data_IF_875442002132
#
_entry.id   IF_875442002132
#
_cell.length_a   1.000
_cell.length_b   1.000
_cell.length_c   1.000
_cell.angle_alpha   90.00
_cell.angle_beta   90.00
_cell.angle_gamma   90.00
#
_symmetry.space_group_name_H-M   'P 1'
#
loop_
_entity.id
_entity.type
_entity.pdbx_description
1 polymer ?
#
# COMPACT_ATOMS: atom_id res chain seq x y z
N UNK A 1 25.93 5.12 18.45
CA UNK A 1 24.87 5.64 17.96
C UNK A 1 24.36 7.11 17.46
N UNK A 2 24.39 8.26 18.43
CA UNK A 2 24.86 9.03 17.94
C UNK A 2 24.84 10.30 15.86
N UNK A 3 26.40 10.38 15.90
CA UNK A 3 25.92 10.93 14.84
C UNK A 3 26.07 10.11 13.56
N UNK A 4 26.07 8.69 13.67
CA UNK A 4 26.16 7.52 12.71
C UNK A 4 24.27 6.93 12.76
N UNK A 5 23.46 7.60 13.11
CA UNK A 5 21.81 7.23 13.26
C UNK A 5 21.22 8.49 12.42
N UNK A 6 21.89 9.71 12.29
CA UNK A 6 21.65 11.14 11.57
C UNK A 6 21.09 10.75 9.67
N UNK A 7 22.03 9.96 9.34
CA UNK A 7 21.84 9.83 7.86
C UNK A 7 20.34 8.68 7.79
N UNK A 8 20.37 7.43 8.54
CA UNK A 8 19.10 6.78 8.75
C UNK A 8 17.42 7.30 8.99
N UNK A 9 18.02 8.51 9.83
CA UNK A 9 16.48 8.69 9.99
C UNK A 9 16.52 10.34 9.36
N UNK A 10 17.37 10.87 8.74
CA UNK A 10 17.09 11.83 7.00
C UNK A 10 16.93 10.82 5.83
N UNK A 11 16.97 9.22 5.81
CA UNK A 11 16.27 8.56 5.14
C UNK A 11 14.83 8.15 5.24
N UNK A 12 14.94 7.89 6.81
CA UNK A 12 13.33 8.43 7.27
C UNK A 12 12.49 9.65 7.14
N UNK A 13 12.39 10.31 7.49
CA UNK A 13 11.80 11.57 7.19
C UNK A 13 11.92 11.90 5.64
N UNK A 14 12.52 11.69 4.97
CA UNK A 14 12.89 11.95 3.37
C UNK A 14 11.44 10.66 3.22
N UNK A 15 10.82 9.70 3.42
CA UNK A 15 10.45 8.47 2.67
C UNK A 15 8.66 8.79 3.50
N UNK A 16 8.64 9.58 4.12
CA UNK A 16 7.52 10.15 4.74
C UNK A 16 6.56 11.15 3.71
N UNK A 17 6.74 11.55 3.05
CA UNK A 17 6.42 12.26 1.69
C UNK A 17 5.94 11.21 0.84
N UNK A 18 6.71 10.67 0.49
CA UNK A 18 6.42 10.03 -0.78
C UNK A 18 5.53 8.58 -0.11
N UNK A 19 5.48 8.03 0.77
CA UNK A 19 3.95 6.97 1.51
C UNK A 19 3.17 7.93 1.59
N UNK A 20 2.96 8.97 2.02
CA UNK A 20 1.57 9.67 2.04
C UNK A 20 1.07 10.17 0.38
N UNK A 21 1.97 10.42 -0.20
CA UNK A 21 1.33 10.61 -1.79
C UNK A 21 0.83 9.65 -2.14
N UNK A 22 1.91 8.04 -2.55
CA UNK A 22 1.33 7.03 -2.84
C UNK A 22 -0.03 6.88 -2.04
N UNK A 23 -0.08 7.24 -1.18
CA UNK A 23 -1.47 6.72 -0.17
C UNK A 23 -2.88 7.31 -0.73
N UNK A 24 -2.30 8.61 -0.88
CA UNK A 24 -3.42 9.68 -1.84
C UNK A 24 -3.72 9.35 -2.85
N UNK A 25 -2.76 8.83 -3.62
CA UNK A 25 -2.96 8.52 -4.97
C UNK A 25 -3.78 6.99 -4.99
N UNK A 26 -3.63 5.88 -3.95
CA UNK A 26 -4.06 4.86 -3.73
C UNK A 26 -5.80 5.20 -3.28
N UNK A 27 -6.08 6.04 -2.51
CA UNK A 27 -7.35 6.48 -2.26
C UNK A 27 -8.24 7.11 -3.23
N UNK A 28 -7.61 8.24 -4.15
CA UNK A 28 -8.77 8.06 -5.30
C UNK A 28 -8.90 7.25 -6.25
N UNK A 29 -7.88 5.90 -6.20
CA UNK A 29 -8.46 5.19 -7.20
C UNK A 29 -9.38 3.94 -6.28
N UNK A 30 -9.43 4.22 -5.13
CA UNK A 30 -10.39 3.31 -4.46
C UNK A 30 -11.81 3.97 -4.37
N UNK A 31 -11.70 5.29 -4.75
CA UNK A 31 -12.83 6.05 -4.85
C UNK A 31 -13.57 5.63 -5.90
N UNK A 32 -12.38 5.95 -6.86
CA UNK A 32 -13.18 5.26 -8.27
C UNK A 32 -13.67 4.04 -8.55
N UNK A 33 -12.73 2.98 -7.86
CA UNK A 33 -13.60 1.27 -8.01
C UNK A 33 -14.68 1.79 -7.22
N UNK A 34 -15.03 2.66 -6.32
CA UNK A 34 -15.82 2.69 -5.03
C UNK A 34 -17.25 2.91 -6.55
N UNK A 35 -17.33 4.17 -7.23
CA UNK A 35 -18.18 4.49 -8.10
C UNK A 35 -18.45 3.36 -9.10
N UNK A 36 -17.85 2.13 -9.66
CA UNK A 36 -17.72 1.37 -10.55
C UNK A 36 -18.58 0.20 -10.08
N UNK A 37 -18.58 -0.19 -8.71
CA UNK A 37 -19.27 -0.92 -7.99
C UNK A 37 -20.52 -0.75 -7.63
N UNK A 38 -20.40 1.03 -7.15
CA UNK A 38 -21.98 1.31 -7.07
C UNK A 38 -22.99 1.33 -8.07
N UNK A 39 -22.21 1.86 -9.84
CA UNK A 39 -22.85 1.14 -10.74
C UNK A 39 -23.40 0.08 -11.14
N UNK A 40 -22.61 -0.79 -10.97
CA UNK A 40 -22.45 -2.28 -10.91
C UNK A 40 -23.78 -2.75 -10.42
N UNK A 41 -24.03 -2.82 -8.96
CA UNK A 41 -24.69 -2.73 -7.95
C UNK A 41 -25.97 -2.32 -8.58
N UNK A 42 -26.30 -1.07 -8.97
CA UNK A 42 -27.15 -0.32 -9.30
C UNK A 42 -28.10 -0.54 -10.46
N UNK A 43 -27.66 -1.68 -11.53
CA UNK A 43 -27.95 -1.90 -12.75
C UNK A 43 -28.47 -3.15 -12.45
N UNK A 44 -27.80 -4.20 -11.38
CA UNK A 44 -28.22 -6.02 -10.85
C UNK A 44 -29.49 -5.37 -10.57
N UNK A 45 -29.26 -4.18 -9.55
CA UNK A 45 -30.98 -4.04 -8.95
C UNK A 45 -32.12 -3.56 -9.80
N UNK A 46 -31.90 -2.89 -10.94
CA UNK A 46 -32.21 -3.02 -11.96
C UNK A 46 -33.47 -3.55 -12.47
N UNK A 47 -32.57 -4.87 -12.71
CA UNK A 47 -32.36 -6.23 -13.42
C UNK A 47 -33.70 -6.85 -12.39
N UNK A 48 -33.59 -7.26 -11.19
CA UNK A 48 -33.51 -8.07 -10.00
C UNK A 48 -35.66 -7.13 -10.31
N UNK A 49 -35.80 -5.77 -10.33
CA UNK A 49 -36.79 -5.52 -10.09
C UNK A 49 -37.96 -5.39 -11.76
N UNK A 50 -36.73 -5.90 -12.56
CA UNK A 50 -38.13 -6.37 -13.70
C UNK A 50 -37.44 -7.77 -14.43
N UNK A 51 -37.38 -8.61 -13.16
CA UNK A 51 -36.54 -9.33 -13.84
C UNK A 51 -37.68 -10.72 -14.45
N UNK A 52 -39.28 -10.13 -14.25
CA UNK A 52 -40.34 -11.44 -14.83
C UNK A 52 -40.00 -11.42 -16.41
N UNK A 53 -40.06 -9.93 -16.48
CA UNK A 53 -39.81 -9.60 -18.51
C UNK A 53 -38.67 -9.95 -19.12
N UNK A 54 -37.66 -9.73 -18.20
CA UNK A 54 -36.10 -10.67 -18.77
C UNK A 54 -36.57 -11.49 -19.26
N UNK A 55 -36.85 -12.85 -18.32
CA UNK A 55 -37.29 -14.27 -18.62
C UNK A 55 -38.42 -14.16 -20.05
N UNK A 56 -39.40 -13.40 -19.83
CA UNK A 56 -40.05 -13.73 -20.91
C UNK A 56 -40.04 -13.94 -22.43
N UNK A 57 -39.01 -12.53 -22.42
CA UNK A 57 -37.66 -12.08 -23.72
C UNK A 57 -36.76 -13.42 -23.62
N UNK A 58 -36.07 -13.79 -23.39
CA UNK A 58 -34.94 -14.46 -22.90
C UNK A 58 -33.74 -13.56 -22.71
N UNK A 59 -33.82 -12.49 -22.04
CA UNK A 59 -32.60 -11.39 -22.46
C UNK A 59 -31.82 -11.65 -21.54
N UNK A 60 -31.92 -12.57 -20.58
CA UNK A 60 -30.85 -13.13 -19.55
C UNK A 60 -29.54 -13.08 -19.70
N UNK A 61 -29.10 -13.76 -20.96
CA UNK A 61 -27.68 -13.37 -21.20
C UNK A 61 -27.25 -12.48 -21.86
N UNK A 62 -28.03 -11.27 -22.26
CA UNK A 62 -27.37 -9.89 -22.66
C UNK A 62 -27.32 -9.35 -21.34
N UNK A 63 -27.94 -9.25 -20.56
CA UNK A 63 -27.51 -8.32 -19.31
C UNK A 63 -27.06 -8.97 -18.72
N UNK A 64 -26.46 -10.45 -18.61
CA UNK A 64 -25.22 -10.92 -18.00
C UNK A 64 -23.79 -10.35 -18.76
N UNK A 65 -23.78 -10.51 -20.30
CA UNK A 65 -22.64 -9.93 -20.97
C UNK A 65 -22.11 -8.67 -20.04
N UNK A 66 -23.44 -7.42 -20.47
CA UNK A 66 -23.22 -5.86 -19.61
C UNK A 66 -23.14 -6.19 -18.31
N UNK A 67 -23.45 -7.07 -17.28
CA UNK A 67 -22.98 -7.07 -15.51
C UNK A 67 -20.90 -7.42 -16.28
N UNK A 68 -21.07 -8.56 -16.75
CA UNK A 68 -19.76 -8.97 -17.40
C UNK A 68 -18.67 -7.66 -17.42
N UNK A 69 -19.04 -7.45 -18.82
CA UNK A 69 -18.22 -6.17 -19.31
C UNK A 69 -17.22 -5.04 -18.03
N UNK A 70 -18.90 -4.41 -17.52
CA UNK A 70 -18.73 -3.73 -15.98
C UNK A 70 -17.66 -4.34 -15.21
N UNK A 71 -17.68 -5.80 -14.94
CA UNK A 71 -16.92 -6.48 -13.75
C UNK A 71 -15.67 -6.47 -14.16
N UNK A 72 -15.43 -6.39 -15.63
CA UNK A 72 -14.04 -6.44 -16.67
C UNK A 72 -13.49 -5.46 -16.05
N UNK A 73 -14.00 -4.03 -16.20
CA UNK A 73 -13.37 -2.81 -15.77
C UNK A 73 -13.30 -2.66 -14.54
N UNK A 74 -13.60 -3.29 -13.58
CA UNK A 74 -13.64 -3.38 -11.93
C UNK A 74 -12.58 -3.84 -11.45
N UNK A 75 -12.13 -5.18 -12.31
CA UNK A 75 -11.00 -6.19 -11.56
C UNK A 75 -9.66 -5.71 -12.65
N UNK A 76 -10.03 -4.73 -13.80
CA UNK A 76 -8.65 -4.11 -14.22
C UNK A 76 -7.88 -3.01 -13.21
N UNK A 77 -8.93 -2.19 -13.02
CA UNK A 77 -8.76 -0.85 -11.64
C UNK A 77 -8.02 -2.12 -10.56
N UNK A 78 -8.97 -2.68 -9.91
CA UNK A 78 -8.88 -3.74 -8.57
C UNK A 78 -7.53 -4.17 -8.94
N UNK A 79 -6.91 -5.11 -9.72
CA UNK A 79 -5.54 -6.15 -10.19
C UNK A 79 -4.47 -4.12 -10.15
N UNK A 80 -4.76 -3.69 -11.05
CA UNK A 80 -3.86 -2.37 -10.56
C UNK A 80 -3.28 -1.39 -8.94
N UNK A 81 -4.82 -1.51 -8.43
CA UNK A 81 -4.50 -1.01 -7.17
C UNK A 81 -3.70 -2.34 -6.41
N UNK A 82 -3.96 -3.67 -6.54
CA UNK A 82 -3.19 -4.78 -5.23
C UNK A 82 -2.02 -4.61 -5.97
N UNK A 83 -1.48 -4.60 -7.42
CA UNK A 83 -0.05 -4.55 -7.87
C UNK A 83 0.11 -3.66 -7.09
N UNK A 84 -0.02 -2.01 -6.59
CA UNK A 84 0.44 -1.15 -6.55
C UNK A 84 0.61 -1.06 -4.47
N UNK A 85 -0.70 -1.79 -4.54
CA UNK A 85 -0.34 -2.24 -2.71
C UNK A 85 0.83 -3.03 -2.43
N UNK A 86 0.89 -4.31 -2.98
CA UNK A 86 2.07 -5.32 -3.02
C UNK A 86 3.23 -4.25 -3.23
N UNK A 87 3.43 -3.67 -4.25
CA UNK A 87 4.56 -2.53 -4.10
C UNK A 87 5.45 -1.72 -3.15
N UNK A 88 4.15 -1.15 -3.00
CA UNK A 88 4.13 -0.10 -1.78
C UNK A 88 4.44 -0.68 -0.43
N UNK A 89 4.14 -1.87 -0.20
CA UNK A 89 4.64 -2.96 1.05
C UNK A 89 5.80 -3.35 0.87
N UNK A 90 6.49 -3.66 0.01
CA UNK A 90 7.67 -4.51 -0.10
C UNK A 90 8.53 -3.05 0.03
N UNK A 91 8.28 -1.83 -0.85
CA UNK A 91 9.17 -0.48 -0.20
C UNK A 91 9.12 -0.31 1.09
N UNK A 92 8.56 -0.81 1.99
CA UNK A 92 8.39 -0.23 3.23
C UNK A 92 9.10 -0.92 3.87
N UNK A 93 8.92 -2.50 3.24
CA UNK A 93 9.27 -3.73 4.49
C UNK A 93 11.02 -3.87 3.90
N UNK A 94 11.30 -3.40 2.48
CA UNK A 94 12.67 -3.01 2.35
C UNK A 94 13.73 -1.97 2.96
N UNK A 95 13.22 -0.51 3.15
CA UNK A 95 13.39 0.54 3.55
C UNK A 95 13.98 0.06 4.99
N UNK A 96 12.67 -0.54 5.99
CA UNK A 96 13.37 -1.07 7.48
C UNK A 96 15.10 -1.37 7.03
N UNK A 97 15.07 -2.59 5.98
CA UNK A 97 16.47 -3.71 6.24
C UNK A 97 17.46 -2.77 5.95
N UNK A 98 17.03 -1.49 4.87
CA UNK A 98 18.28 0.04 4.12
C UNK A 98 18.41 0.57 5.15
N UNK A 99 17.86 1.00 5.95
CA UNK A 99 18.18 2.25 7.21
C UNK A 99 19.00 1.12 8.08
N UNK A 100 18.43 0.57 8.33
CA UNK A 100 19.68 -0.67 9.58
C UNK A 100 20.84 -0.77 8.97
N UNK A 101 20.71 -0.94 7.92
CA UNK A 101 22.18 -1.45 7.08
C UNK A 101 22.90 -0.07 7.32
N UNK A 102 22.59 0.96 6.83
CA UNK A 102 22.89 2.61 6.51
C UNK A 102 23.76 2.80 8.00
N UNK A 103 22.96 2.76 9.05
CA UNK A 103 23.07 3.21 10.34
C UNK A 103 23.92 2.51 10.86
N UNK A 104 24.35 1.08 10.34
CA UNK A 104 25.45 0.42 11.39
C UNK A 104 26.83 0.74 10.22
N UNK A 105 26.66 0.77 8.77
CA UNK A 105 27.67 0.76 8.29
C UNK A 105 28.20 2.51 8.29
N UNK A 106 27.24 3.73 8.44
CA UNK A 106 27.70 4.17 9.11
C UNK A 106 28.66 4.77 10.49
N UNK A 107 27.75 3.68 11.68
CA UNK A 107 28.68 3.30 12.69
C UNK A 107 30.31 2.79 12.74
N UNK A 108 30.34 2.27 11.70
CA UNK A 108 31.68 1.24 11.60
C UNK A 108 32.60 2.57 11.13
N UNK A 109 31.99 3.69 9.88
CA UNK A 109 33.03 3.93 9.43
C UNK A 109 33.06 5.32 10.34
N UNK A 110 32.27 5.59 11.12
CA UNK A 110 32.68 6.70 11.69
C UNK A 110 33.62 6.98 13.28
N UNK A 111 33.97 5.38 13.63
CA UNK A 111 33.81 4.99 14.47
C UNK A 111 35.22 3.99 14.94
N UNK A 112 36.72 4.11 14.05
CA UNK A 112 37.54 3.48 14.27
C UNK A 112 38.07 2.42 15.59
N UNK A 113 37.50 3.13 16.83
CA UNK A 113 37.68 2.55 18.06
C UNK A 113 36.85 1.65 18.95
N UNK A 114 35.61 2.00 18.47
CA UNK A 114 34.24 1.59 19.12
C UNK A 114 33.65 0.49 18.40
N UNK A 115 34.32 -0.56 19.38
CA UNK A 115 33.31 -2.19 18.75
C UNK A 115 31.81 -2.39 18.74
N UNK A 116 31.47 -2.57 18.04
CA UNK A 116 29.67 -2.75 18.07
C UNK A 116 29.67 -3.99 19.32
N UNK A 117 29.00 -3.28 20.21
CA UNK A 117 28.41 -4.15 20.97
C UNK A 117 26.94 -4.92 20.78
N UNK A 118 26.81 -5.76 20.97
CA UNK A 118 25.32 -6.64 20.26
C UNK A 118 24.43 -5.72 21.41
N UNK A 119 24.37 -5.34 22.77
CA UNK A 119 23.51 -4.30 23.46
C UNK A 119 22.87 -3.20 22.53
N UNK A 120 23.96 -2.46 21.98
CA UNK A 120 23.53 -0.88 21.41
C UNK A 120 22.75 -1.39 19.80
N UNK A 121 23.74 -2.54 19.67
CA UNK A 121 23.12 -2.87 18.33
C UNK A 121 21.27 -3.15 18.11
N UNK A 122 20.99 -3.93 19.31
CA UNK A 122 20.03 -5.15 19.92
C UNK A 122 18.89 -3.73 20.33
N UNK A 123 19.40 -2.74 20.90
CA UNK A 123 18.42 -1.48 21.32
C UNK A 123 18.41 -0.42 19.68
N UNK A 124 19.10 -0.40 19.33
CA UNK A 124 18.85 0.36 18.06
C UNK A 124 18.09 -0.37 17.14
N UNK A 125 17.85 -1.53 16.96
CA UNK A 125 17.27 -2.43 15.78
C UNK A 125 15.37 -2.20 16.42
N UNK A 126 15.46 -2.52 17.98
CA UNK A 126 13.86 -2.49 18.54
C UNK A 126 13.79 -0.89 18.49
N UNK A 127 14.29 0.36 18.52
CA UNK A 127 14.08 1.43 17.96
C UNK A 127 13.56 2.06 16.41
N UNK A 128 14.16 1.35 15.82
CA UNK A 128 13.72 1.69 14.28
C UNK A 128 12.85 0.54 14.11
N UNK A 129 12.25 -0.55 14.82
CA UNK A 129 11.61 -1.37 14.27
C UNK A 129 10.44 -0.17 14.71
N UNK A 130 10.11 0.10 16.56
CA UNK A 130 9.03 1.12 16.58
C UNK A 130 8.92 2.07 15.77
N UNK A 131 9.91 2.97 15.44
CA UNK A 131 9.64 3.99 14.51
C UNK A 131 8.84 4.00 13.00
N UNK A 132 9.23 2.68 13.33
CA UNK A 132 8.64 2.03 11.54
C UNK A 132 7.50 1.69 11.40
N UNK A 133 6.83 1.31 12.76
CA UNK A 133 5.54 0.84 13.01
C UNK A 133 4.84 2.64 13.13
N UNK A 134 5.03 3.49 13.74
CA UNK A 134 4.58 4.93 13.00
C UNK A 134 4.56 5.50 12.01
N UNK A 135 5.45 5.12 11.50
CA UNK A 135 5.29 5.36 9.84
C UNK A 135 4.26 4.54 8.94
N UNK A 136 3.55 3.84 9.40
CA UNK A 136 2.84 2.94 8.70
C UNK A 136 1.37 3.35 9.36
N UNK A 137 1.08 3.84 10.43
CA UNK A 137 -0.09 4.75 10.83
C UNK A 137 -0.41 5.77 10.31
N UNK A 138 0.40 6.53 9.48
CA UNK A 138 0.58 7.84 9.27
C UNK A 138 0.29 7.75 7.54
N UNK A 139 -0.12 6.38 7.25
CA UNK A 139 0.15 5.95 5.69
C UNK A 139 -1.65 5.22 5.62
N UNK A 140 -2.38 5.20 6.65
CA UNK A 140 -3.62 4.49 7.13
C UNK A 140 -4.75 5.70 6.88
#
# INVERSE_FOLDING_TARGET
MGAASVPGVILMILLVPINTYTSLLQGRYWAELGKHTASRVSVITEILNHIKVLKLYAWEQCFMDKVSALRDKEIDILTWLINSSVVNAFMHNSSKIVVSILSFTAFTLISNHNILDPNKAFVSLSLFTIIGWVLLLTSC
#
